data_IF_051846827019
#
_entry.id   IF_051846827019
#
_cell.length_a   1.000
_cell.length_b   1.000
_cell.length_c   1.000
_cell.angle_alpha   90.00
_cell.angle_beta   90.00
_cell.angle_gamma   90.00
#
_symmetry.space_group_name_H-M   'P 1'
#
loop_
_entity.id
_entity.type
_entity.pdbx_description
1 polymer ?
#
# COMPACT_ATOMS: atom_id res chain seq x y z
N UNK A 1 16.53 -12.12 -6.50
CA UNK A 1 15.56 -10.86 -5.76
C UNK A 1 14.48 -10.60 -6.31
N UNK A 2 13.36 -10.22 -5.54
CA UNK A 2 11.94 -9.81 -5.80
C UNK A 2 12.10 -8.43 -6.39
N UNK A 3 11.53 -7.95 -7.48
CA UNK A 3 11.17 -7.08 -7.85
C UNK A 3 10.16 -6.28 -6.96
N UNK A 4 10.45 -4.73 -6.53
CA UNK A 4 9.71 -4.09 -5.65
C UNK A 4 8.30 -4.37 -5.55
N UNK A 5 7.65 -4.06 -6.63
CA UNK A 5 6.29 -4.19 -7.59
C UNK A 5 5.58 -5.73 -6.75
N UNK A 6 6.47 -6.57 -6.88
CA UNK A 6 5.89 -7.83 -6.81
C UNK A 6 5.38 -8.23 -5.35
N UNK A 7 6.34 -7.05 -4.46
CA UNK A 7 6.69 -7.79 -2.99
C UNK A 7 5.50 -7.00 -2.81
N UNK A 8 5.59 -5.84 -3.10
CA UNK A 8 4.02 -5.15 -2.74
C UNK A 8 3.26 -5.88 -2.89
N UNK A 9 2.86 -5.99 -3.88
CA UNK A 9 1.87 -7.36 -4.07
C UNK A 9 1.63 -8.68 -3.60
N UNK A 10 2.40 -9.20 -2.92
CA UNK A 10 2.44 -9.97 -2.29
C UNK A 10 1.92 -9.19 -1.22
N UNK A 11 2.74 -8.24 -0.30
CA UNK A 11 2.23 -8.09 1.12
C UNK A 11 0.90 -7.63 1.11
N UNK A 12 0.23 -6.70 0.24
CA UNK A 12 -0.89 -6.43 0.31
C UNK A 12 -2.25 -7.64 -0.02
N UNK A 13 -1.39 -8.62 -0.52
CA UNK A 13 -2.56 -9.36 -1.00
C UNK A 13 -2.60 -10.74 0.28
N UNK A 14 -1.24 -10.43 1.16
CA UNK A 14 -1.34 -10.83 2.80
C UNK A 14 -2.08 -10.77 3.21
N UNK A 15 -2.14 -9.29 3.87
CA UNK A 15 -2.73 -8.38 4.92
C UNK A 15 -4.02 -7.57 4.15
N UNK A 16 -4.64 -8.12 3.63
CA UNK A 16 -5.39 -7.00 2.73
C UNK A 16 -7.16 -7.74 3.18
N UNK A 17 -7.81 -6.88 3.78
CA UNK A 17 -9.11 -7.60 4.38
C UNK A 17 -10.20 -6.70 3.53
N UNK A 18 -11.65 -6.57 3.66
CA UNK A 18 -12.47 -5.77 2.82
C UNK A 18 -13.41 -5.06 4.52
N UNK A 19 -12.86 -4.47 5.14
CA UNK A 19 -14.14 -3.68 6.19
C UNK A 19 -15.49 -4.43 5.75
N UNK A 20 -15.41 -5.06 7.21
CA UNK A 20 -17.11 -5.55 7.28
C UNK A 20 -17.90 -4.62 7.43
N UNK A 21 -17.77 -3.17 7.75
CA UNK A 21 -19.08 -2.14 7.34
C UNK A 21 -19.07 -2.25 6.27
N UNK A 22 -18.18 -1.62 5.23
CA UNK A 22 -18.04 -1.56 3.79
C UNK A 22 -18.78 -2.86 3.09
N UNK A 23 -18.11 -3.51 3.37
CA UNK A 23 -19.14 -5.21 2.69
C UNK A 23 -20.80 -4.87 2.89
N UNK A 24 -20.94 -4.81 4.44
CA UNK A 24 -22.68 -4.57 4.71
C UNK A 24 -23.31 -3.56 3.58
N UNK A 25 -22.57 -2.36 3.75
CA UNK A 25 -23.21 -1.38 3.01
C UNK A 25 -22.78 -1.18 1.46
N UNK A 26 -22.09 -2.46 0.88
CA UNK A 26 -21.82 -2.61 -0.30
C UNK A 26 -20.77 -1.16 -1.08
N UNK A 27 -19.79 -0.53 -0.02
CA UNK A 27 -19.02 0.34 -0.32
C UNK A 27 -17.92 -0.53 -1.39
N UNK A 28 -17.88 0.10 -2.56
CA UNK A 28 -16.48 0.05 -3.35
C UNK A 28 -15.96 1.07 -4.02
N UNK A 29 -14.57 1.17 -4.40
CA UNK A 29 -13.84 1.71 -4.60
C UNK A 29 -12.47 1.78 -4.65
N UNK A 30 -11.46 2.86 -5.33
CA UNK A 30 -10.14 2.64 -5.17
C UNK A 30 -9.98 3.50 -4.59
N UNK A 31 -8.26 3.15 -3.91
CA UNK A 31 -7.76 4.10 -2.90
C UNK A 31 -6.46 3.83 -3.52
N UNK A 32 -5.70 4.89 -3.97
CA UNK A 32 -4.09 5.12 -4.19
C UNK A 32 -3.31 5.82 -2.56
N UNK A 33 -2.41 4.70 -2.79
CA UNK A 33 -1.53 4.98 -1.28
C UNK A 33 -0.84 5.42 -2.02
N UNK A 34 0.25 6.47 -1.83
CA UNK A 34 1.18 7.27 -2.12
C UNK A 34 2.21 7.04 -0.82
N UNK A 35 2.79 5.60 -1.21
CA UNK A 35 4.55 5.48 -0.49
C UNK A 35 5.46 5.97 -0.63
N UNK A 36 6.23 6.13 0.25
CA UNK A 36 7.61 6.75 0.24
C UNK A 36 8.27 5.65 0.69
N UNK A 37 9.97 5.25 0.08
CA UNK A 37 10.85 4.33 0.37
C UNK A 37 12.19 5.38 0.79
N UNK A 38 12.44 5.14 2.23
CA UNK A 38 13.50 6.38 2.27
C UNK A 38 15.10 5.46 2.10
N UNK A 39 16.11 6.31 2.18
CA UNK A 39 17.34 6.09 1.76
C UNK A 39 17.24 4.82 2.62
N UNK A 40 16.92 4.33 3.65
CA UNK A 40 17.11 3.47 4.90
C UNK A 40 16.57 2.26 3.98
N UNK A 41 15.75 2.41 3.57
CA UNK A 41 14.40 1.61 3.21
C UNK A 41 13.20 1.53 4.18
N UNK A 42 12.99 1.93 4.92
CA UNK A 42 11.51 2.33 5.68
C UNK A 42 10.75 2.91 4.58
N UNK A 43 9.81 2.46 4.59
CA UNK A 43 8.33 2.68 3.94
C UNK A 43 7.64 3.70 4.45
N UNK A 44 6.87 4.84 4.45
CA UNK A 44 6.19 5.66 5.05
C UNK A 44 4.89 5.85 3.93
N UNK A 45 3.89 6.37 4.41
CA UNK A 45 2.86 6.80 3.89
C UNK A 45 2.56 8.02 3.57
N UNK A 46 3.29 8.68 2.39
CA UNK A 46 2.78 10.13 2.23
C UNK A 46 1.38 10.76 2.18
N UNK A 47 0.25 10.05 1.63
CA UNK A 47 -1.22 10.63 1.08
C UNK A 47 -1.68 9.26 0.86
N UNK A 48 -3.11 9.19 1.42
CA UNK A 48 -3.87 8.18 0.92
C UNK A 48 -5.43 9.22 0.36
N UNK A 49 -5.18 8.82 -1.06
CA UNK A 49 -6.36 9.25 -1.51
C UNK A 49 -7.63 8.33 -2.50
N UNK A 50 -8.74 8.78 -1.97
CA UNK A 50 -9.85 7.92 -1.59
C UNK A 50 -11.09 8.49 -1.85
N UNK A 51 -12.13 8.05 -1.63
CA UNK A 51 -13.59 8.80 -1.67
C UNK A 51 -14.28 8.26 -0.73
N UNK A 52 -13.95 7.27 0.43
CA UNK A 52 -14.23 6.42 1.83
C UNK A 52 -13.43 6.24 2.82
N UNK A 53 -13.85 7.09 3.89
CA UNK A 53 -12.93 6.41 4.94
C UNK A 53 -12.90 5.10 5.70
N UNK A 54 -13.33 4.19 5.40
CA UNK A 54 -13.56 2.97 5.34
C UNK A 54 -12.47 2.53 4.58
N UNK A 55 -12.62 2.68 3.58
CA UNK A 55 -11.27 1.73 2.53
C UNK A 55 -10.80 2.59 2.76
N UNK A 56 -10.08 3.59 3.21
CA UNK A 56 -8.95 4.95 3.36
C UNK A 56 -8.16 4.26 4.47
N UNK A 57 -8.92 3.73 5.57
CA UNK A 57 -8.27 3.51 7.02
C UNK A 57 -7.81 1.84 6.51
N UNK A 58 -8.48 0.96 5.58
CA UNK A 58 -7.91 -0.23 5.23
C UNK A 58 -6.30 -0.08 4.69
N UNK A 59 -6.67 0.41 3.83
CA UNK A 59 -5.36 1.18 2.62
C UNK A 59 -4.18 1.51 4.03
N UNK A 60 -4.30 2.12 4.99
CA UNK A 60 -3.57 2.68 5.79
C UNK A 60 -3.17 1.47 6.47
N UNK A 61 -3.88 0.60 7.09
CA UNK A 61 -3.78 -0.80 8.07
C UNK A 61 -2.81 -1.64 7.52
N UNK A 62 -3.56 -2.06 6.04
CA UNK A 62 -2.59 -2.69 5.07
C UNK A 62 -0.74 -2.81 5.29
N UNK A 63 -0.18 -1.69 5.64
CA UNK A 63 0.89 -1.48 5.34
C UNK A 63 1.50 -1.08 6.79
N UNK A 64 0.85 -1.63 7.72
CA UNK A 64 1.39 -1.69 8.93
C UNK A 64 2.31 -2.75 9.05
N UNK A 65 3.22 -2.52 9.68
CA UNK A 65 4.19 -3.68 10.55
C UNK A 65 5.25 -3.71 9.01
N UNK A 66 5.03 -3.15 7.74
CA UNK A 66 6.12 -3.35 6.19
C UNK A 66 7.25 -3.40 6.99
N UNK A 67 8.08 -4.63 6.54
CA UNK A 67 9.64 -4.98 6.99
C UNK A 67 10.37 -3.93 6.26
N UNK A 68 11.41 -3.52 6.81
CA UNK A 68 12.98 -2.67 6.15
C UNK A 68 13.17 -3.81 5.50
N UNK A 69 13.36 -2.69 4.37
CA UNK A 69 13.77 -3.06 3.19
C UNK A 69 15.03 -2.36 2.79
N UNK A 70 15.72 -3.11 1.47
CA UNK A 70 16.91 -2.62 1.55
C UNK A 70 16.80 -1.52 0.15
N UNK A 71 17.52 0.03 0.84
CA UNK A 71 17.33 0.98 0.12
C UNK A 71 17.66 1.05 -1.16
N UNK A 72 17.17 1.58 -2.17
CA UNK A 72 16.88 1.31 -3.50
C UNK A 72 18.56 2.13 -3.97
N UNK A 73 19.23 1.62 -4.99
CA UNK A 73 19.93 2.50 -5.11
C UNK A 73 20.11 2.81 -6.87
N UNK A 74 20.81 4.12 -6.70
CA UNK A 74 21.13 4.58 -8.27
C UNK A 74 22.29 5.70 -7.92
N UNK A 75 23.73 4.60 -8.98
CA UNK A 75 24.76 4.89 -9.21
C UNK A 75 25.22 3.95 -7.81
N UNK A 76 25.14 3.53 -7.34
CA UNK A 76 25.95 2.77 -6.23
C UNK A 76 25.28 3.67 -4.79
N UNK A 77 24.39 4.89 -4.79
CA UNK A 77 24.07 5.49 -3.86
C UNK A 77 22.81 5.30 -3.33
N UNK A 78 22.57 5.00 -2.19
CA UNK A 78 21.12 5.38 -1.68
C UNK A 78 20.28 6.17 -2.14
N UNK A 79 18.89 5.87 -2.35
CA UNK A 79 17.97 7.37 -3.02
C UNK A 79 16.41 6.59 -2.55
N UNK A 80 15.57 7.97 -2.64
CA UNK A 80 14.41 7.47 -2.10
C UNK A 80 13.15 7.50 -3.20
N UNK A 81 12.54 6.86 -2.82
CA UNK A 81 11.49 6.03 -4.06
C UNK A 81 10.12 6.46 -3.74
N UNK A 82 9.55 6.79 -4.68
CA UNK A 82 8.00 7.30 -4.41
C UNK A 82 7.50 6.49 -5.48
N UNK A 83 6.24 5.84 -4.65
CA UNK A 83 5.27 5.35 -5.52
C UNK A 83 3.97 5.34 -5.25
N UNK A 84 3.11 5.02 -6.34
CA UNK A 84 1.59 5.69 -6.17
C UNK A 84 0.80 4.25 -6.15
N UNK A 85 0.57 3.53 -5.26
CA UNK A 85 0.24 1.93 -4.80
C UNK A 85 -1.66 1.96 -5.07
N UNK A 86 -2.13 1.29 -6.01
CA UNK A 86 -3.78 1.56 -6.48
C UNK A 86 -4.03 0.31 -5.27
N UNK A 87 -4.97 0.28 -4.48
CA UNK A 87 -5.96 -1.07 -4.17
C UNK A 87 -7.18 -0.43 -4.47
N UNK A 88 -7.80 -1.52 -5.32
CA UNK A 88 -9.07 -1.33 -5.61
C UNK A 88 -10.26 -2.63 -4.80
N UNK A 89 -10.97 -2.15 -4.26
CA UNK A 89 -11.82 -2.77 -3.37
C UNK A 89 -13.61 -2.62 -3.99
N UNK A 90 -13.41 -4.13 -4.31
CA UNK A 90 -14.48 -4.34 -4.52
C UNK A 90 -15.39 -5.80 -4.32
N UNK A 91 -16.71 -6.12 -4.45
CA UNK A 91 -17.10 -6.95 -4.05
C UNK A 91 -17.80 -8.20 -4.99
N UNK A 92 -17.61 -9.61 -4.46
CA UNK A 92 -17.59 -9.94 -5.38
C UNK A 92 -18.84 -11.34 -4.84
N UNK A 93 -19.82 -11.12 -5.73
CA UNK A 93 -20.61 -12.41 -5.28
C UNK A 93 -21.05 -13.74 -6.08
#
# INVERSE_FOLDING_TARGET
EIPFKIFLDQWVIKNYRYPQEAVEKKIEGRVIVALRIDKKGILSIKEIIGRNPLLEEEACRIFDGFPQLSPALQRGKPVNILYNYPIVFRITE
#
